data_IF_580266390762
#
_entry.id   IF_580266390762
#
_cell.length_a   1.000
_cell.length_b   1.000
_cell.length_c   1.000
_cell.angle_alpha   90.00
_cell.angle_beta   90.00
_cell.angle_gamma   90.00
#
_symmetry.space_group_name_H-M   'P 1'
#
loop_
_entity.id
_entity.type
_entity.pdbx_description
1 polymer ?
#
# COMPACT_ATOMS: atom_id res chain seq x y z
N UNK A 1 -3.05 7.27 0.49
CA UNK A 1 -4.17 7.07 -0.01
C UNK A 1 -5.03 6.56 0.79
N UNK A 2 -6.67 7.57 0.61
CA UNK A 2 -7.46 7.30 1.91
C UNK A 2 -8.57 6.37 1.37
N UNK A 3 -8.53 5.18 2.30
CA UNK A 3 -9.87 4.47 2.06
C UNK A 3 -11.33 4.80 3.18
N UNK A 4 -12.83 5.22 2.81
CA UNK A 4 -13.63 5.21 3.38
C UNK A 4 -14.08 4.19 3.85
N UNK A 5 -14.78 4.23 5.34
CA UNK A 5 -15.79 3.42 6.38
C UNK A 5 -16.48 3.77 6.83
N UNK A 6 -18.01 2.51 7.38
CA UNK A 6 -18.46 3.04 8.06
C UNK A 6 -18.67 1.89 8.95
N UNK A 7 -19.81 2.10 9.93
CA UNK A 7 -20.13 0.83 10.32
C UNK A 7 -21.27 0.01 9.58
N UNK A 8 -21.95 0.39 8.54
CA UNK A 8 -22.64 -0.09 7.43
C UNK A 8 -21.61 -0.60 6.08
N UNK A 9 -20.14 -0.15 6.27
CA UNK A 9 -19.74 -0.24 4.92
C UNK A 9 -18.16 -0.12 5.54
N UNK A 10 -17.75 -1.52 6.33
CA UNK A 10 -16.60 -1.60 7.19
C UNK A 10 -15.04 -1.88 5.55
N UNK A 11 -14.19 -1.61 6.17
CA UNK A 11 -13.00 -2.16 5.56
C UNK A 11 -12.68 -3.49 5.65
N UNK A 12 -12.29 -4.43 4.73
CA UNK A 12 -11.96 -5.43 5.41
C UNK A 12 -10.68 -5.96 4.41
N UNK A 13 -9.86 -6.72 4.90
CA UNK A 13 -8.48 -6.73 4.52
C UNK A 13 -7.72 -6.09 3.06
N UNK A 14 -7.76 -4.68 2.88
CA UNK A 14 -8.05 -4.08 1.80
C UNK A 14 -6.71 -4.53 0.84
N UNK A 15 -6.90 -4.91 -0.48
CA UNK A 15 -5.85 -5.08 -1.10
C UNK A 15 -5.44 -4.07 -2.37
N UNK A 16 -4.83 -3.91 -2.42
CA UNK A 16 -4.01 -2.65 -3.42
C UNK A 16 -2.90 -2.89 -4.81
N UNK A 17 -2.83 -2.80 -5.88
CA UNK A 17 -2.12 -2.96 -6.89
C UNK A 17 -1.69 -1.54 -7.35
N UNK A 18 -0.45 -1.03 -7.46
CA UNK A 18 0.26 -0.25 -7.89
C UNK A 18 0.39 -0.57 -9.56
N UNK A 19 -0.08 0.08 -10.23
CA UNK A 19 0.76 -0.79 -12.00
C UNK A 19 2.14 0.48 -11.86
N UNK A 20 2.89 -0.33 -12.40
CA UNK A 20 4.55 0.06 -12.76
C UNK A 20 5.22 0.66 -12.37
N UNK A 21 4.91 0.08 -10.79
CA UNK A 21 5.80 0.82 -9.75
C UNK A 21 7.25 0.85 -9.30
N UNK A 22 8.13 -0.08 -10.50
CA UNK A 22 9.15 -0.43 -10.42
C UNK A 22 10.35 0.32 -9.55
N UNK A 23 10.08 0.00 -8.62
CA UNK A 23 10.78 0.42 -7.47
C UNK A 23 11.07 -0.58 -5.89
N UNK A 24 12.30 -0.52 -5.24
CA UNK A 24 12.01 -2.06 -4.39
C UNK A 24 13.13 -1.41 -3.15
N UNK A 25 12.61 -1.26 -2.77
CA UNK A 25 11.38 -1.93 -1.40
C UNK A 25 10.41 -0.64 -1.23
N UNK A 26 9.00 -0.92 -1.18
CA UNK A 26 8.28 -0.14 -0.99
C UNK A 26 8.03 -0.56 0.79
N UNK A 27 8.12 0.64 1.23
CA UNK A 27 7.77 0.91 2.89
C UNK A 27 6.12 1.42 2.78
N UNK A 28 5.04 0.95 3.73
CA UNK A 28 4.22 0.94 4.00
C UNK A 28 4.19 1.55 5.37
N UNK A 29 3.00 2.75 5.61
CA UNK A 29 2.36 2.93 6.86
C UNK A 29 1.20 2.87 6.43
N UNK A 30 0.08 2.70 8.01
CA UNK A 30 -1.07 2.17 7.84
C UNK A 30 -1.26 3.86 9.17
N UNK A 31 -2.27 4.49 8.62
CA UNK A 31 -2.67 5.54 9.57
C UNK A 31 -1.55 6.54 10.23
N UNK A 32 -0.49 6.69 8.80
CA UNK A 32 0.22 7.20 9.60
C UNK A 32 1.52 6.31 10.11
N UNK A 33 1.62 5.39 10.79
CA UNK A 33 2.29 4.82 11.70
C UNK A 33 2.88 3.32 10.86
N UNK A 34 3.65 2.81 11.58
CA UNK A 34 4.35 1.54 10.99
C UNK A 34 3.57 0.66 11.33
N UNK A 35 3.28 -0.36 10.46
CA UNK A 35 2.46 -1.60 10.88
C UNK A 35 3.28 -2.67 11.79
N UNK A 36 2.84 -3.18 12.46
CA UNK A 36 3.38 -4.60 13.27
C UNK A 36 3.94 -5.44 12.05
N UNK A 37 4.51 -6.80 12.08
CA UNK A 37 5.73 -7.48 11.06
C UNK A 37 3.87 -8.57 11.21
N UNK A 38 3.74 -8.74 9.57
CA UNK A 38 3.27 -9.78 9.09
C UNK A 38 1.71 -9.13 9.27
N UNK A 39 1.28 -7.88 9.88
CA UNK A 39 0.07 -7.25 9.49
C UNK A 39 0.10 -6.92 8.25
N UNK A 40 1.17 -6.42 7.42
CA UNK A 40 1.06 -5.72 6.01
C UNK A 40 2.21 -7.09 4.98
N UNK A 41 1.53 -7.07 4.07
CA UNK A 41 1.92 -8.66 3.10
C UNK A 41 2.62 -7.55 1.74
N UNK A 42 3.17 -7.42 1.27
CA UNK A 42 4.11 -6.77 0.36
C UNK A 42 5.14 -7.83 -0.72
N UNK A 43 4.42 -7.66 -2.04
CA UNK A 43 5.08 -8.48 -2.92
C UNK A 43 5.27 -7.18 -4.23
N UNK A 44 5.49 -7.99 -5.25
CA UNK A 44 6.04 -7.57 -6.53
C UNK A 44 4.89 -8.29 -7.41
N UNK A 45 4.74 -8.09 -8.67
CA UNK A 45 4.13 -8.58 -10.23
C UNK A 45 5.14 -8.47 -11.12
N UNK A 46 5.78 -9.00 -11.40
CA UNK A 46 6.65 -9.28 -12.65
C UNK A 46 5.71 -9.36 -13.85
N UNK A 47 5.79 -8.01 -14.77
CA UNK A 47 5.22 -8.13 -16.11
C UNK A 47 6.28 -7.84 -17.35
N UNK A 48 5.98 -8.00 -18.11
CA UNK A 48 6.59 -7.78 -19.70
C UNK A 48 7.16 -5.89 -19.72
N UNK A 49 6.45 -4.95 -19.29
CA UNK A 49 6.68 -3.81 -19.62
C UNK A 49 6.75 -2.83 -17.87
N UNK A 50 6.99 -4.22 -16.94
CA UNK A 50 8.06 -3.63 -15.76
C UNK A 50 7.62 -4.46 -14.49
N UNK A 51 7.32 -3.75 -13.26
CA UNK A 51 6.96 -4.32 -12.01
C UNK A 51 6.21 -3.86 -11.09
N UNK A 52 4.93 -4.11 -11.09
CA UNK A 52 3.69 -3.70 -9.94
C UNK A 52 4.24 -4.40 -8.66
N UNK A 53 3.73 -3.24 -7.75
CA UNK A 53 3.46 -3.41 -6.72
C UNK A 53 2.10 -4.54 -5.77
N UNK A 54 1.97 -5.40 -5.52
CA UNK A 54 0.92 -5.37 -4.41
C UNK A 54 0.99 -5.34 -3.23
N UNK A 55 0.09 -4.79 -2.24
CA UNK A 55 -0.12 -4.16 -1.09
C UNK A 55 -1.44 -4.73 -0.64
N UNK A 56 -0.81 -6.09 0.83
CA UNK A 56 -2.27 -6.10 1.63
C UNK A 56 -1.98 -5.98 2.47
N UNK A 57 -2.84 -5.54 3.22
CA UNK A 57 -2.96 -4.99 4.85
C UNK A 57 -4.09 -5.81 5.85
N UNK A 58 -3.78 -6.77 6.18
CA UNK A 58 -4.39 -7.70 7.39
C UNK A 58 -5.20 -6.84 8.66
N UNK A 59 -6.32 -5.84 8.10
CA UNK A 59 -6.60 -5.55 9.10
C UNK A 59 -8.51 -5.07 8.72
N UNK A 60 -9.33 -5.20 9.77
CA UNK A 60 -10.78 -4.73 9.80
C UNK A 60 -11.10 -3.72 10.36
N UNK A 61 -11.56 -2.53 9.74
CA UNK A 61 -12.31 -1.15 10.40
C UNK A 61 -13.41 -0.94 10.00
N UNK A 62 -13.81 -0.08 10.95
CA UNK A 62 -14.95 0.43 10.80
C UNK A 62 -14.96 2.24 10.47
N UNK A 63 -12.98 2.66 10.44
CA UNK A 63 -13.06 4.24 10.46
C UNK A 63 -12.11 3.92 9.38
N UNK A 64 -12.15 5.38 8.46
CA UNK A 64 -11.50 5.72 7.81
C UNK A 64 -10.11 5.23 7.24
N UNK A 65 -9.38 4.57 6.67
CA UNK A 65 -7.85 4.11 6.93
C UNK A 65 -6.83 5.02 5.72
N UNK A 66 -6.16 5.53 6.08
CA UNK A 66 -5.15 5.98 4.96
C UNK A 66 -4.08 5.09 4.72
N UNK A 67 -3.37 4.44 3.52
CA UNK A 67 -2.16 3.56 3.16
C UNK A 67 -1.21 4.72 2.31
N UNK A 68 0.00 4.62 2.98
CA UNK A 68 1.05 5.24 2.23
C UNK A 68 1.88 4.39 1.96
N UNK A 69 2.00 4.50 0.17
CA UNK A 69 3.60 3.63 0.17
C UNK A 69 4.28 5.10 -0.52
N UNK A 70 5.84 4.31 0.06
CA UNK A 70 7.02 5.11 -0.09
C UNK A 70 7.70 4.10 -0.97
N UNK A 71 8.92 4.63 -2.14
CA UNK A 71 9.80 4.05 -3.00
C UNK A 71 11.12 4.51 -1.98
N UNK A 72 11.82 3.73 -2.33
CA UNK A 72 13.38 3.77 -1.32
C UNK A 72 14.52 5.08 -1.80
N UNK A 73 14.16 5.57 -3.46
CA UNK A 73 14.42 6.17 -4.31
C UNK A 73 13.96 6.85 -4.88
N UNK A 74 12.66 7.91 -4.79
CA UNK A 74 12.25 8.71 -5.62
C UNK A 74 13.28 9.63 -5.87
N UNK A 75 14.28 9.17 -7.10
CA UNK A 75 15.02 10.63 -7.82
C UNK A 75 14.10 11.71 -7.88
N UNK A 76 14.26 12.40 -7.60
CA UNK A 76 13.62 13.71 -7.33
C UNK A 76 14.12 14.15 -9.38
N UNK A 77 13.17 13.87 -10.24
CA UNK A 77 13.13 14.25 -11.65
C UNK A 77 13.04 15.82 -11.63
N UNK A 78 14.40 16.69 -11.28
CA UNK A 78 14.63 17.85 -11.68
C UNK A 78 14.05 17.93 -12.61
N UNK A 79 13.24 19.06 -12.95
CA UNK A 79 12.84 20.27 -14.45
C UNK A 79 13.79 20.18 -15.36
#
# INVERSE_FOLDING_TARGET
MKLQASDDSPIFNPALVVKNWNADPARVTVDGRAVPAGTVRVGTIRNLDGIDLAVFVQQQTTKPMEITLTAPNSRIQSP
#
